data_IF_328184297931
#
_entry.id   IF_328184297931
#
_cell.length_a   1.000
_cell.length_b   1.000
_cell.length_c   1.000
_cell.angle_alpha   90.00
_cell.angle_beta   90.00
_cell.angle_gamma   90.00
#
_symmetry.space_group_name_H-M   'P 1'
#
loop_
_entity.id
_entity.type
_entity.pdbx_description
1 polymer ?
#
# COMPACT_ATOMS: atom_id res chain seq x y z
N UNK A 1 -36.04 -2.88 3.22
CA UNK A 1 -34.82 -3.09 3.56
C UNK A 1 -34.56 -4.68 4.65
N UNK A 2 -33.27 -5.01 4.33
CA UNK A 2 -33.02 -6.02 4.90
C UNK A 2 -32.24 -5.72 5.81
N UNK A 3 -32.37 -5.84 7.38
CA UNK A 3 -32.03 -5.70 8.69
C UNK A 3 -30.42 -6.68 8.15
N UNK A 4 -29.87 -6.37 7.98
CA UNK A 4 -28.14 -6.73 7.81
C UNK A 4 -27.45 -7.13 9.82
N UNK A 5 -28.35 -8.31 9.84
CA UNK A 5 -27.96 -9.07 11.48
C UNK A 5 -26.56 -8.90 11.15
N UNK A 6 -25.82 -8.44 11.86
CA UNK A 6 -24.55 -7.67 12.21
C UNK A 6 -24.29 -9.15 13.16
N UNK A 7 -23.55 -10.28 12.36
CA UNK A 7 -23.46 -11.64 12.86
C UNK A 7 -22.42 -11.09 14.15
N UNK A 8 -22.34 -11.06 15.24
CA UNK A 8 -21.52 -10.73 16.34
C UNK A 8 -21.03 -12.37 16.41
N UNK A 9 -19.84 -12.52 15.40
CA UNK A 9 -18.87 -13.73 15.89
C UNK A 9 -17.82 -13.11 16.35
N UNK A 10 -17.20 -14.52 17.40
CA UNK A 10 -15.89 -14.64 18.26
C UNK A 10 -14.78 -14.28 17.28
N UNK A 11 -13.40 -14.10 17.70
CA UNK A 11 -12.60 -14.37 16.74
C UNK A 11 -11.97 -15.82 17.35
N UNK A 12 -12.39 -16.44 18.33
CA UNK A 12 -11.73 -17.67 18.15
C UNK A 12 -12.80 -18.95 17.13
N UNK A 13 -13.86 -18.30 17.15
CA UNK A 13 -14.29 -19.28 16.14
C UNK A 13 -13.92 -18.81 14.75
N UNK A 14 -13.76 -17.54 14.16
CA UNK A 14 -13.06 -17.29 13.28
C UNK A 14 -11.85 -18.12 12.73
N UNK A 15 -10.95 -18.13 13.88
CA UNK A 15 -9.79 -18.83 13.54
C UNK A 15 -9.34 -20.38 13.67
N UNK A 16 -10.29 -20.42 14.09
CA UNK A 16 -10.75 -22.01 14.23
C UNK A 16 -10.60 -23.21 12.96
N UNK A 17 -10.72 -22.84 12.30
CA UNK A 17 -10.20 -23.48 10.79
C UNK A 17 -9.19 -22.85 10.10
N UNK A 18 -8.68 -21.89 10.18
CA UNK A 18 -7.30 -21.66 9.16
C UNK A 18 -6.49 -22.53 9.00
N UNK A 19 -5.53 -22.44 8.48
CA UNK A 19 -4.20 -22.95 8.04
C UNK A 19 -3.31 -22.93 9.18
N UNK A 20 -2.55 -23.87 9.65
CA UNK A 20 -1.48 -23.55 10.75
C UNK A 20 -0.86 -22.34 10.43
N UNK A 21 -0.23 -21.26 10.88
CA UNK A 21 0.64 -20.47 11.00
C UNK A 21 1.98 -20.88 10.16
N UNK A 22 2.42 -20.12 9.21
CA UNK A 22 3.48 -20.42 8.95
C UNK A 22 4.50 -20.41 9.24
N UNK A 23 6.01 -20.66 9.59
CA UNK A 23 7.26 -20.40 9.92
C UNK A 23 8.14 -18.79 9.45
N UNK A 24 7.03 -17.98 10.25
CA UNK A 24 7.63 -16.96 10.10
C UNK A 24 9.05 -16.43 10.30
N UNK A 25 10.00 -17.28 10.46
CA UNK A 25 11.83 -16.73 10.67
C UNK A 25 11.87 -17.13 9.06
N UNK A 26 11.78 -18.47 8.80
CA UNK A 26 11.88 -18.93 7.46
C UNK A 26 11.74 -18.29 6.38
N UNK A 27 10.42 -17.54 6.83
CA UNK A 27 9.90 -16.80 5.49
C UNK A 27 10.25 -15.44 5.20
N UNK A 28 10.81 -14.91 6.65
CA UNK A 28 11.54 -13.70 6.61
C UNK A 28 12.63 -13.85 5.65
N UNK A 29 13.31 -14.84 6.23
CA UNK A 29 14.86 -14.63 5.34
C UNK A 29 14.55 -14.65 3.89
N UNK A 30 13.44 -15.70 3.37
CA UNK A 30 12.85 -15.82 2.10
C UNK A 30 12.82 -14.42 1.32
N UNK A 31 11.94 -13.49 1.98
CA UNK A 31 11.39 -12.40 1.38
C UNK A 31 12.73 -11.44 1.33
N UNK A 32 13.38 -11.14 2.48
CA UNK A 32 14.77 -10.14 1.98
C UNK A 32 15.47 -10.72 1.46
N UNK A 33 15.56 -11.96 1.37
CA UNK A 33 16.54 -12.63 -0.69
C UNK A 33 16.07 -12.08 -0.85
N UNK A 34 14.81 -12.58 -1.93
CA UNK A 34 13.76 -11.55 -2.79
C UNK A 34 14.20 -10.21 -2.71
N UNK A 35 13.96 -9.23 -1.68
CA UNK A 35 13.73 -8.27 -1.52
C UNK A 35 15.24 -8.01 -2.38
N UNK A 36 15.81 -7.98 -1.72
CA UNK A 36 17.48 -7.97 -2.06
C UNK A 36 18.10 -8.11 -3.81
N UNK A 37 17.29 -9.26 -4.17
CA UNK A 37 17.95 -9.90 -5.66
C UNK A 37 17.25 -9.03 -5.98
N UNK A 38 16.19 -8.48 -6.29
CA UNK A 38 15.27 -7.93 -6.82
C UNK A 38 15.53 -6.41 -7.47
N UNK A 39 16.83 -5.64 -6.72
CA UNK A 39 17.25 -4.15 -6.88
C UNK A 39 16.15 -3.56 -7.03
N UNK A 40 14.66 -3.39 -6.85
CA UNK A 40 13.58 -2.37 -6.95
C UNK A 40 13.63 -2.08 -5.39
N UNK A 41 13.66 -0.33 -5.92
CA UNK A 41 13.20 0.65 -4.78
C UNK A 41 11.74 0.57 -4.22
N UNK A 42 10.97 0.36 -2.95
CA UNK A 42 9.83 0.28 -2.40
C UNK A 42 9.36 2.08 -2.36
N UNK A 43 8.49 2.33 -2.78
CA UNK A 43 7.96 3.67 -2.98
C UNK A 43 6.49 3.15 -2.00
N UNK A 44 6.19 3.43 -1.12
CA UNK A 44 4.86 3.68 -0.91
C UNK A 44 4.07 5.05 -0.62
N UNK A 45 3.35 4.49 -1.14
CA UNK A 45 2.40 6.04 -1.09
C UNK A 45 1.05 5.68 0.07
N UNK A 46 1.35 6.97 0.51
CA UNK A 46 0.32 7.04 1.86
C UNK A 46 -0.61 7.87 2.13
N UNK A 47 -1.75 7.95 2.07
CA UNK A 47 -3.47 8.94 2.01
C UNK A 47 -3.54 9.86 3.11
N UNK A 48 -2.33 9.44 4.37
CA UNK A 48 -2.71 10.28 6.01
C UNK A 48 -1.54 10.15 6.63
N UNK A 49 -1.17 11.17 7.59
CA UNK A 49 0.17 11.59 7.83
C UNK A 49 0.00 10.71 9.27
N UNK A 50 -1.19 9.82 9.55
CA UNK A 50 -1.02 9.05 10.91
C UNK A 50 -0.12 7.88 10.83
N UNK A 51 -0.30 7.46 9.56
CA UNK A 51 0.40 5.99 9.10
C UNK A 51 1.77 5.79 8.91
N UNK A 52 2.61 7.57 8.53
CA UNK A 52 3.81 7.51 8.55
C UNK A 52 4.44 7.62 9.75
N UNK A 53 3.46 7.77 10.99
CA UNK A 53 4.15 7.69 12.64
C UNK A 53 4.53 6.52 12.95
N UNK A 54 4.33 5.45 12.21
CA UNK A 54 4.95 3.88 12.86
C UNK A 54 5.46 3.87 12.36
N UNK A 55 6.68 4.33 11.28
CA UNK A 55 7.63 3.81 10.99
C UNK A 55 9.18 4.55 11.12
N UNK A 56 10.44 4.06 11.14
CA UNK A 56 11.47 5.09 11.66
C UNK A 56 12.61 4.91 10.29
N UNK A 57 13.44 5.63 10.20
CA UNK A 57 14.93 5.78 9.84
C UNK A 57 14.15 5.68 8.01
N UNK A 58 13.68 5.71 7.61
CA UNK A 58 12.96 6.13 6.19
C UNK A 58 12.65 7.26 5.91
N UNK A 59 13.05 8.01 4.45
CA UNK A 59 12.55 9.23 3.90
C UNK A 59 10.99 9.42 3.64
N UNK A 60 10.56 10.61 4.12
CA UNK A 60 9.06 10.77 3.66
C UNK A 60 8.97 11.79 3.18
N UNK A 61 8.33 12.29 1.55
CA UNK A 61 8.29 13.15 0.83
C UNK A 61 6.78 13.65 0.51
N UNK A 62 7.15 14.69 1.20
CA UNK A 62 5.47 15.67 1.34
C UNK A 62 5.17 16.62 0.05
N UNK A 63 6.32 16.57 -0.46
CA UNK A 63 6.00 16.99 -1.73
C UNK A 63 7.25 16.92 -2.41
N UNK A 64 7.01 16.86 -3.60
CA UNK A 64 7.73 15.95 -4.98
C UNK A 64 7.72 16.60 -6.25
N UNK A 65 8.69 16.06 -6.72
CA UNK A 65 8.59 16.33 -8.52
C UNK A 65 9.45 15.59 -9.51
N UNK A 66 9.57 15.13 -10.24
CA UNK A 66 10.44 14.25 -11.17
C UNK A 66 11.90 14.48 -10.79
N UNK A 67 12.45 15.81 -10.43
CA UNK A 67 13.72 15.75 -10.56
C UNK A 67 14.40 15.06 -9.01
N UNK A 68 13.36 15.32 -8.14
CA UNK A 68 13.32 15.15 -7.26
C UNK A 68 13.06 13.29 -6.24
N UNK A 69 12.50 13.06 -7.16
CA UNK A 69 11.66 11.73 -7.07
C UNK A 69 13.11 10.88 -7.71
N UNK A 70 13.98 11.34 -8.63
CA UNK A 70 15.08 10.64 -9.72
C UNK A 70 16.11 10.47 -8.38
N UNK A 71 16.42 11.88 -7.93
CA UNK A 71 17.55 11.78 -6.67
C UNK A 71 17.00 10.80 -5.53
N UNK A 72 15.78 10.73 -4.81
CA UNK A 72 15.50 9.26 -4.31
C UNK A 72 15.69 8.26 -4.39
N UNK A 73 15.32 7.76 -5.66
CA UNK A 73 15.59 6.87 -6.73
C UNK A 73 16.91 6.05 -6.37
N UNK A 74 17.96 7.39 -6.67
CA UNK A 74 19.66 6.80 -6.98
C UNK A 74 20.05 6.46 -5.00
N UNK A 75 19.45 6.62 -4.23
CA UNK A 75 20.01 6.29 -2.78
C UNK A 75 20.28 5.33 -2.63
N UNK A 76 21.01 4.50 -1.84
CA UNK A 76 21.30 2.94 -0.87
C UNK A 76 20.09 2.54 -0.80
N UNK A 77 19.05 3.69 -0.10
CA UNK A 77 17.88 2.97 0.75
C UNK A 77 17.04 2.89 0.08
N UNK A 78 16.98 1.32 0.18
CA UNK A 78 15.00 0.66 -0.87
C UNK A 78 14.05 1.21 -0.49
N UNK A 79 13.48 2.14 0.53
CA UNK A 79 12.43 2.72 0.71
C UNK A 79 12.54 3.89 0.66
N UNK A 80 11.19 4.55 0.35
CA UNK A 80 10.66 5.90 0.48
C UNK A 80 9.25 5.77 0.36
N UNK A 81 8.50 6.86 1.23
CA UNK A 81 7.20 7.24 1.80
C UNK A 81 6.76 8.68 0.72
N UNK A 82 5.94 8.30 -0.15
CA UNK A 82 4.91 9.89 -0.46
C UNK A 82 3.66 10.02 0.15
N UNK A 83 3.92 11.45 1.29
CA UNK A 83 2.56 11.56 2.02
C UNK A 83 1.87 12.30 0.95
N UNK A 84 0.61 11.52 0.44
CA UNK A 84 -0.15 12.38 -0.99
C UNK A 84 -1.20 13.15 0.34
N UNK A 85 -1.57 12.70 2.12
CA UNK A 85 -2.43 13.21 2.26
C UNK A 85 -3.84 13.48 1.73
N UNK A 86 -4.64 12.55 1.08
CA UNK A 86 -5.27 12.75 0.04
C UNK A 86 -6.76 12.20 0.88
N UNK A 87 -6.77 11.15 2.13
CA UNK A 87 -7.99 10.76 2.21
C UNK A 87 -8.91 11.90 2.75
N UNK A 88 -8.75 13.03 2.55
CA UNK A 88 -9.91 13.82 2.78
C UNK A 88 -10.43 14.75 1.90
N UNK A 89 -9.54 14.86 0.80
CA UNK A 89 -9.48 15.47 -0.90
C UNK A 89 -10.82 15.17 -0.70
N UNK A 90 -11.59 16.13 -1.89
CA UNK A 90 -12.47 15.44 -3.16
C UNK A 90 -11.64 14.71 -3.88
N UNK A 91 -12.79 13.61 -4.02
CA UNK A 91 -11.76 12.38 -4.90
C UNK A 91 -11.43 12.52 -6.19
N UNK A 92 -11.93 13.42 -7.33
CA UNK A 92 -11.18 13.90 -8.39
C UNK A 92 -9.87 14.40 -8.13
N UNK A 93 -9.95 15.20 -7.16
CA UNK A 93 -8.14 15.36 -6.48
C UNK A 93 -6.95 14.89 -6.12
N UNK A 94 -7.43 13.51 -5.29
CA UNK A 94 -6.79 12.47 -4.88
C UNK A 94 -6.66 11.40 -6.39
N UNK A 95 -7.69 11.49 -7.35
CA UNK A 95 -7.61 10.86 -8.44
C UNK A 95 -6.53 11.01 -9.23
N UNK A 96 -6.09 12.38 -9.38
CA UNK A 96 -5.70 13.22 -9.79
C UNK A 96 -3.94 13.53 -9.02
N UNK A 97 -3.85 13.48 -8.06
CA UNK A 97 -2.61 13.77 -7.24
C UNK A 97 -1.89 11.71 -7.67
N UNK A 98 -2.84 11.40 -7.83
CA UNK A 98 -2.38 9.63 -7.87
C UNK A 98 -1.71 9.14 -9.10
N UNK A 99 -2.66 9.94 -9.99
CA UNK A 99 -1.97 9.11 -11.33
C UNK A 99 -0.73 10.19 -11.76
N UNK A 100 -0.80 11.51 -11.44
CA UNK A 100 0.47 12.75 -11.70
C UNK A 100 1.46 12.05 -11.41
N UNK A 101 1.49 11.53 -9.69
CA UNK A 101 2.58 10.92 -8.95
C UNK A 101 3.14 9.93 -10.19
N UNK A 102 2.38 8.66 -10.01
CA UNK A 102 2.59 7.88 -10.18
C UNK A 102 3.36 8.15 -12.31
N UNK A 103 2.69 8.92 -12.60
CA UNK A 103 3.19 9.25 -13.89
C UNK A 103 4.82 10.10 -13.83
N UNK A 104 5.27 10.52 -12.93
CA UNK A 104 5.77 11.21 -12.33
C UNK A 104 7.78 10.41 -11.36
N UNK A 105 7.09 9.45 -10.81
CA UNK A 105 7.46 7.91 -10.68
C UNK A 105 8.08 7.32 -11.86
N UNK A 106 7.51 7.00 -12.54
CA UNK A 106 7.84 6.62 -14.40
C UNK A 106 9.06 7.31 -14.77
N UNK A 107 8.65 8.90 -14.88
CA UNK A 107 9.85 9.77 -15.43
C UNK A 107 11.05 9.54 -14.89
N UNK A 108 11.02 9.68 -13.84
CA UNK A 108 12.14 9.32 -12.49
C UNK A 108 12.43 8.18 -12.94
N UNK A 109 12.05 7.17 -13.05
CA UNK A 109 13.02 5.59 -13.27
C UNK A 109 13.10 5.56 -14.46
N UNK A 110 12.94 5.93 -15.75
CA UNK A 110 13.44 5.83 -16.72
C UNK A 110 14.44 6.68 -16.76
N UNK A 111 14.76 8.31 -16.01
CA UNK A 111 15.84 8.66 -16.32
C UNK A 111 16.77 8.28 -15.18
N UNK A 112 16.90 7.69 -13.92
CA UNK A 112 17.68 7.10 -13.52
C UNK A 112 17.90 5.51 -13.75
N UNK A 113 17.37 5.06 -14.29
CA UNK A 113 17.42 3.13 -14.83
C UNK A 113 17.05 2.48 -13.68
N UNK A 114 16.50 3.06 -12.39
CA UNK A 114 16.14 2.96 -11.28
C UNK A 114 14.73 1.96 -11.42
N UNK A 115 14.62 0.80 -11.16
CA UNK A 115 13.16 -0.07 -11.10
C UNK A 115 12.73 0.39 -10.04
N UNK A 116 11.38 0.64 -9.97
CA UNK A 116 10.76 0.30 -8.19
C UNK A 116 9.28 -0.54 -8.26
N UNK A 117 8.64 -0.67 -7.50
CA UNK A 117 7.71 -1.39 -7.12
C UNK A 117 6.65 -0.51 -6.12
N UNK A 118 5.16 -0.28 -6.17
CA UNK A 118 4.39 0.34 -5.31
C UNK A 118 3.95 -0.30 -4.04
N UNK A 119 3.68 0.01 -2.56
CA UNK A 119 2.69 -0.32 -2.05
C UNK A 119 2.24 1.02 -1.95
N UNK A 120 0.23 1.06 -2.01
CA UNK A 120 -0.33 2.10 -1.54
C UNK A 120 -1.50 1.86 -0.33
N UNK A 121 -0.45 2.10 0.98
CA UNK A 121 -0.48 2.15 2.22
C UNK A 121 -2.24 3.44 2.40
N UNK A 122 -3.05 2.87 2.71
CA UNK A 122 -4.74 3.17 3.54
C UNK A 122 -4.83 3.14 4.49
N UNK A 123 -5.94 3.02 4.99
CA UNK A 123 -6.65 2.69 6.08
C UNK A 123 -7.01 1.45 6.27
N UNK A 124 -7.04 0.86 7.93
CA UNK A 124 -7.18 -0.21 7.98
C UNK A 124 -8.56 -0.31 7.99
N UNK A 125 -9.28 0.40 8.37
CA UNK A 125 -10.66 0.19 8.12
C UNK A 125 -11.58 0.76 6.76
N UNK A 126 -10.74 0.34 5.72
CA UNK A 126 -10.80 0.31 4.26
C UNK A 126 -11.64 2.05 3.88
N UNK A 127 -11.33 3.57 4.71
CA UNK A 127 -11.79 4.42 4.63
C UNK A 127 -10.50 4.99 2.93
N UNK A 128 -10.63 6.13 2.76
CA UNK A 128 -10.06 6.98 1.32
C UNK A 128 -10.74 7.02 0.12
N UNK A 129 -10.01 6.69 -0.94
CA UNK A 129 -10.96 6.29 -1.93
C UNK A 129 -10.42 5.07 -2.84
N UNK A 130 -10.33 4.31 -1.86
CA UNK A 130 -9.90 2.54 -2.77
C UNK A 130 -11.88 2.39 -3.45
N UNK A 131 -11.70 1.90 -4.87
CA UNK A 131 -10.47 1.82 -5.83
C UNK A 131 -9.63 2.71 -6.31
N UNK A 132 -10.37 3.87 -6.68
CA UNK A 132 -10.15 4.86 -7.22
C UNK A 132 -8.83 5.35 -7.11
N UNK A 133 -7.90 5.99 -6.19
CA UNK A 133 -6.52 5.55 -6.33
C UNK A 133 -5.70 4.73 -6.70
N UNK A 134 -5.91 3.21 -6.57
CA UNK A 134 -5.16 2.22 -7.10
C UNK A 134 -5.51 2.30 -8.11
N UNK A 135 -6.55 2.68 -9.09
CA UNK A 135 -7.03 2.69 -10.73
C UNK A 135 -5.67 4.22 -11.08
N UNK A 136 -5.97 4.87 -10.56
CA UNK A 136 -5.08 6.56 -11.21
C UNK A 136 -3.79 5.79 -11.04
N UNK A 137 -2.87 5.42 -9.78
CA UNK A 137 -1.76 4.85 -10.13
C UNK A 137 -1.48 4.00 -11.01
N UNK A 138 -2.19 3.04 -11.23
CA UNK A 138 -2.15 2.21 -12.41
C UNK A 138 -2.16 2.69 -13.53
N UNK A 139 -3.02 3.45 -14.26
CA UNK A 139 -3.35 4.20 -15.10
C UNK A 139 -1.95 5.73 -15.60
N UNK A 140 -1.50 5.80 -14.19
CA UNK A 140 -0.13 6.48 -14.07
C UNK A 140 1.07 5.92 -14.90
N UNK A 141 1.15 4.33 -14.07
CA UNK A 141 1.83 3.25 -13.98
C UNK A 141 2.08 3.07 -15.44
N UNK A 142 0.82 2.79 -16.44
CA UNK A 142 1.08 2.12 -17.84
C UNK A 142 0.60 2.91 -18.50
N UNK A 143 1.22 3.85 -18.51
CA UNK A 143 0.82 5.02 -19.85
C UNK A 143 0.86 4.27 -21.61
N UNK A 144 1.41 3.34 -20.99
CA UNK A 144 1.25 2.68 -23.15
C UNK A 144 0.70 1.24 -23.01
N UNK A 145 0.00 1.57 -24.12
CA UNK A 145 -0.74 0.01 -24.63
C UNK A 145 -0.27 -1.02 -24.38
N UNK A 146 0.19 -2.09 -23.38
CA UNK A 146 0.80 -3.41 -22.85
C UNK A 146 1.28 -3.28 -21.71
N UNK A 147 1.34 -2.62 -21.03
CA UNK A 147 1.70 -3.21 -19.55
C UNK A 147 0.53 -2.77 -18.71
N UNK A 148 0.07 -3.62 -17.85
CA UNK A 148 -1.05 -4.06 -16.99
C UNK A 148 -0.92 -4.37 -15.65
N UNK A 149 -1.80 -4.19 -14.67
CA UNK A 149 -1.50 -5.19 -13.97
C UNK A 149 -2.43 -6.26 -13.89
N UNK A 150 -2.46 -7.64 -13.95
CA UNK A 150 -3.16 -8.80 -13.51
C UNK A 150 -4.18 -8.46 -12.45
N UNK A 151 -3.38 -7.63 -11.23
CA UNK A 151 -4.51 -8.03 -10.33
C UNK A 151 -4.09 -7.03 -8.94
N UNK A 152 -4.48 -6.73 -8.14
CA UNK A 152 -4.51 -5.63 -7.10
C UNK A 152 -4.34 -6.81 -5.75
N UNK A 153 -3.62 -6.62 -4.80
CA UNK A 153 -3.27 -7.61 -3.73
C UNK A 153 -3.85 -6.53 -2.38
N UNK A 154 -4.72 -6.70 -1.89
CA UNK A 154 -5.72 -5.89 -0.92
C UNK A 154 -6.05 -6.85 0.60
N UNK A 155 -4.59 -6.20 1.21
CA UNK A 155 -4.27 -6.45 2.21
C UNK A 155 -4.64 -5.55 3.79
N UNK A 156 -5.76 -5.60 4.32
CA UNK A 156 -5.82 -4.33 5.32
C UNK A 156 -6.21 -5.01 6.58
N UNK A 157 -5.57 -6.18 6.63
CA UNK A 157 -5.19 -7.17 7.97
C UNK A 157 -3.98 -6.18 8.84
N UNK A 158 -4.39 -5.79 10.08
CA UNK A 158 -3.98 -5.28 11.00
C UNK A 158 -4.20 -5.58 12.10
N UNK A 159 -3.12 -6.79 12.65
CA UNK A 159 -3.94 -7.53 14.01
C UNK A 159 -3.27 -6.55 15.32
N UNK A 160 -2.19 -5.42 14.92
CA UNK A 160 -2.00 -4.77 16.62
C UNK A 160 -3.20 -3.95 16.18
N UNK A 161 -3.54 -3.48 14.99
CA UNK A 161 -5.09 -2.58 15.27
C UNK A 161 -6.13 -4.00 15.68
N UNK A 162 -6.23 -5.08 15.75
CA UNK A 162 -7.20 -5.96 16.05
C UNK A 162 -8.21 -5.73 14.67
N UNK A 163 -7.59 -5.56 13.58
CA UNK A 163 -8.00 -5.89 12.25
C UNK A 163 -7.85 -7.14 11.55
N UNK A 164 -8.45 -7.77 11.33
CA UNK A 164 -8.55 -8.95 10.39
C UNK A 164 -9.53 -9.12 9.21
N UNK A 165 -8.46 -9.95 8.10
CA UNK A 165 -8.86 -10.76 7.00
C UNK A 165 -8.87 -12.03 7.18
N UNK A 166 -10.55 -12.14 6.87
CA UNK A 166 -10.75 -13.92 6.66
C UNK A 166 -12.08 -14.19 6.23
N UNK A 167 -11.70 -15.25 4.91
CA UNK A 167 -12.73 -15.49 3.65
C UNK A 167 -13.33 -14.23 3.10
N UNK A 168 -12.46 -13.14 3.15
CA UNK A 168 -12.99 -11.89 1.61
C UNK A 168 -13.70 -11.24 2.90
N UNK A 169 -13.87 -11.46 4.23
CA UNK A 169 -14.74 -10.06 5.42
C UNK A 169 -13.30 -9.87 6.27
N UNK A 170 -13.76 -8.30 6.26
CA UNK A 170 -12.55 -7.43 7.19
C UNK A 170 -12.97 -7.21 8.22
N UNK A 171 -13.10 -7.73 9.23
CA UNK A 171 -13.63 -7.39 11.09
C UNK A 171 -12.85 -6.49 11.56
N UNK A 172 -13.17 -5.99 12.20
CA UNK A 172 -12.79 -5.06 13.30
C UNK A 172 -13.63 -5.33 14.87
N UNK A 173 -12.14 -6.24 15.67
CA UNK A 173 -12.43 -6.60 17.07
C UNK A 173 -12.61 -5.49 18.06
N UNK A 174 -13.69 -5.63 18.94
CA UNK A 174 -14.07 -4.66 20.07
C UNK A 174 -13.37 -5.47 20.90
N UNK A 175 -13.09 -4.48 22.27
CA UNK A 175 -12.55 -4.99 23.42
C UNK A 175 -13.60 -5.84 23.96
N UNK A 176 -14.01 -6.87 25.07
CA UNK A 176 -14.63 -7.71 25.67
C UNK A 176 -14.89 -6.80 26.43
#
# INVERSE_FOLDING_TARGET
MKESIVQMVTLTELLANLPPEPDEASLFVEIQREVAGSKRKLVVIDDDPTGTQTVHDVELLTTWNTETLAEVLQEERQLFYLLTNSRSMPKSDAVRLNQETAQQLVAASQATHSDFVIASRSDSTLRGHYPAEIFALERGLTPSTGNHFDGHLVVPAFFEGGRYTINDIHYVATPT
#
